data_IF_595630570938
#
_entry.id   IF_595630570938
#
_cell.length_a   1.000
_cell.length_b   1.000
_cell.length_c   1.000
_cell.angle_alpha   90.00
_cell.angle_beta   90.00
_cell.angle_gamma   90.00
#
_symmetry.space_group_name_H-M   'P 1'
#
loop_
_entity.id
_entity.type
_entity.pdbx_description
1 polymer ?
#
# COMPACT_ATOMS: atom_id res chain seq x y z
N UNK A 1 14.54 -8.72 0.52
CA UNK A 1 13.70 -8.70 1.62
C UNK A 1 13.27 -9.91 2.30
N UNK A 2 13.42 -10.85 1.57
CA UNK A 2 13.30 -12.68 2.20
C UNK A 2 14.51 -12.54 3.33
N UNK A 3 15.78 -12.51 2.97
CA UNK A 3 17.00 -12.72 3.41
C UNK A 3 16.84 -11.56 4.67
N UNK A 4 16.14 -10.35 4.67
CA UNK A 4 16.03 -9.71 5.88
C UNK A 4 15.67 -10.40 6.95
N UNK A 5 14.13 -10.67 6.83
CA UNK A 5 13.41 -11.83 7.44
C UNK A 5 14.13 -12.67 8.03
N UNK A 6 14.41 -13.80 6.99
CA UNK A 6 14.97 -14.49 7.69
C UNK A 6 16.31 -14.64 8.27
N UNK A 7 17.13 -13.67 8.26
CA UNK A 7 18.36 -13.12 9.78
C UNK A 7 17.63 -13.02 11.02
N UNK A 8 16.21 -11.65 10.73
CA UNK A 8 15.80 -11.97 11.97
C UNK A 8 14.85 -12.91 12.83
N UNK A 9 14.72 -13.89 11.74
CA UNK A 9 13.70 -14.74 12.65
C UNK A 9 14.67 -16.03 12.98
N UNK A 10 15.84 -16.07 12.31
CA UNK A 10 17.08 -17.24 12.40
C UNK A 10 17.84 -16.83 13.93
N UNK A 11 18.07 -15.49 14.09
CA UNK A 11 18.56 -14.77 14.97
C UNK A 11 17.67 -14.50 16.60
N UNK A 12 16.16 -14.16 16.29
CA UNK A 12 15.25 -14.64 17.38
C UNK A 12 15.07 -13.85 18.56
N UNK A 13 15.90 -12.44 18.30
CA UNK A 13 16.69 -12.06 19.33
C UNK A 13 15.21 -10.82 19.88
N UNK A 14 14.37 -10.80 19.30
CA UNK A 14 13.44 -9.53 18.94
C UNK A 14 12.11 -10.40 18.98
N UNK A 15 10.88 -9.68 19.75
CA UNK A 15 9.99 -10.04 19.82
C UNK A 15 8.90 -9.65 19.07
N UNK A 16 9.29 -8.06 18.15
CA UNK A 16 8.36 -7.52 16.70
C UNK A 16 9.32 -7.18 15.94
N UNK A 17 8.52 -7.20 14.35
CA UNK A 17 9.25 -6.79 13.91
C UNK A 17 8.38 -5.47 13.16
N UNK A 18 8.89 -4.54 11.94
CA UNK A 18 8.04 -3.62 11.20
C UNK A 18 9.46 -3.35 9.86
N UNK A 19 8.33 -3.54 8.81
CA UNK A 19 8.57 -3.10 7.85
C UNK A 19 7.95 -2.18 7.01
N UNK A 20 8.85 -1.23 6.15
CA UNK A 20 7.98 -0.29 5.51
C UNK A 20 8.61 -0.29 3.68
N UNK A 21 8.52 -1.97 3.25
CA UNK A 21 9.00 -1.89 2.17
C UNK A 21 7.92 -2.86 1.52
N UNK A 22 8.11 -2.66 0.43
CA UNK A 22 6.89 -3.39 -0.28
C UNK A 22 7.77 -4.16 -1.45
N UNK A 23 6.89 -5.04 -2.36
CA UNK A 23 7.79 -5.75 -3.17
C UNK A 23 6.66 -5.46 -4.67
N UNK A 24 5.94 -4.58 -4.56
CA UNK A 24 4.81 -4.16 -5.34
C UNK A 24 3.22 -4.33 -5.75
N UNK A 25 2.63 -4.13 -6.13
CA UNK A 25 1.27 -4.80 -6.56
C UNK A 25 1.37 -6.00 -6.65
N UNK A 26 0.04 -6.89 -6.37
CA UNK A 26 0.14 -8.65 -6.78
C UNK A 26 0.23 -8.51 -8.58
N UNK A 27 -0.01 -7.80 -9.19
CA UNK A 27 -0.29 -7.27 -10.79
C UNK A 27 1.16 -7.41 -11.32
N UNK A 28 1.77 -6.86 -10.76
CA UNK A 28 3.27 -6.52 -10.68
C UNK A 28 4.02 -8.12 -10.51
N UNK A 29 3.53 -8.28 -9.38
CA UNK A 29 4.27 -9.38 -8.80
C UNK A 29 4.20 -10.83 -10.04
N UNK A 30 2.97 -10.83 -10.00
CA UNK A 30 2.81 -11.92 -11.23
C UNK A 30 3.31 -11.38 -12.77
N UNK A 31 3.48 -10.48 -12.71
CA UNK A 31 3.77 -10.10 -14.26
C UNK A 31 5.53 -10.33 -14.02
N UNK A 32 6.23 -9.95 -12.79
CA UNK A 32 7.88 -10.18 -12.74
C UNK A 32 7.85 -11.80 -12.76
N UNK A 33 7.16 -12.42 -12.38
CA UNK A 33 7.07 -14.17 -12.19
C UNK A 33 6.90 -14.47 -13.79
N UNK A 34 6.16 -13.95 -14.74
CA UNK A 34 5.59 -14.50 -16.52
C UNK A 34 6.53 -13.62 -17.20
N UNK A 35 7.57 -12.87 -16.89
CA UNK A 35 8.80 -12.56 -17.49
C UNK A 35 10.19 -12.76 -17.18
N UNK A 36 10.20 -14.26 -15.99
CA UNK A 36 11.07 -14.61 -15.14
C UNK A 36 11.75 -13.75 -14.31
N UNK A 37 11.49 -12.70 -14.12
CA UNK A 37 12.71 -11.70 -12.98
C UNK A 37 12.18 -12.08 -11.57
N UNK A 38 10.83 -12.88 -11.12
CA UNK A 38 10.59 -13.38 -10.05
C UNK A 38 10.34 -14.88 -10.27
N UNK A 39 10.83 -15.89 -9.52
CA UNK A 39 10.41 -17.59 -9.49
C UNK A 39 8.72 -17.60 -8.52
N UNK A 40 7.43 -18.50 -9.29
CA UNK A 40 6.79 -18.75 -8.48
C UNK A 40 7.37 -19.29 -6.81
N UNK A 41 7.96 -19.37 -6.62
CA UNK A 41 8.33 -20.43 -5.33
C UNK A 41 8.48 -19.33 -4.83
N UNK A 42 8.99 -17.56 -4.63
CA UNK A 42 9.64 -16.38 -4.82
C UNK A 42 8.50 -16.17 -3.48
N UNK A 43 7.60 -16.14 -3.85
CA UNK A 43 5.89 -16.11 -3.18
C UNK A 43 6.03 -16.93 -1.76
N UNK A 44 6.01 -18.25 -2.26
CA UNK A 44 5.55 -19.25 -1.91
C UNK A 44 6.62 -19.12 -0.24
N UNK A 45 8.40 -19.07 -0.81
CA UNK A 45 9.15 -18.96 0.42
C UNK A 45 9.14 -17.96 1.13
N UNK A 46 9.04 -16.47 0.79
CA UNK A 46 8.01 -15.42 1.41
C UNK A 46 7.41 -15.97 2.72
N UNK A 47 6.01 -16.00 2.27
CA UNK A 47 5.25 -17.05 3.52
C UNK A 47 5.54 -17.78 4.48
N UNK A 48 6.74 -18.89 3.71
CA UNK A 48 6.83 -19.93 4.60
C UNK A 48 8.00 -18.81 5.93
N UNK A 49 8.99 -17.69 5.55
CA UNK A 49 9.63 -17.50 6.26
C UNK A 49 8.63 -16.35 7.25
N UNK A 50 7.74 -15.41 6.78
CA UNK A 50 7.13 -14.78 7.72
C UNK A 50 6.33 -15.91 8.51
N UNK A 51 5.50 -17.18 8.06
CA UNK A 51 5.21 -17.95 9.24
C UNK A 51 6.30 -18.49 9.92
N UNK A 52 7.47 -18.68 10.03
CA UNK A 52 8.20 -18.90 10.92
C UNK A 52 8.34 -17.83 11.62
N UNK A 53 8.60 -16.75 11.61
CA UNK A 53 8.32 -15.44 12.33
C UNK A 53 7.13 -15.71 13.53
N UNK A 54 5.89 -16.10 12.93
CA UNK A 54 5.12 -16.23 13.44
C UNK A 54 4.90 -17.43 14.65
N UNK A 55 5.37 -18.48 14.26
CA UNK A 55 5.16 -19.74 15.03
C UNK A 55 5.94 -19.32 16.25
N UNK A 56 7.32 -18.43 15.49
CA UNK A 56 8.66 -18.00 16.73
C UNK A 56 7.66 -17.42 17.92
N UNK A 57 6.56 -17.02 17.56
CA UNK A 57 5.92 -15.87 18.27
C UNK A 57 6.06 -14.38 18.24
N UNK A 58 6.84 -14.03 17.11
CA UNK A 58 7.34 -12.68 16.73
C UNK A 58 6.35 -12.00 15.96
N UNK A 59 6.00 -10.90 16.49
CA UNK A 59 4.67 -10.60 15.93
C UNK A 59 5.20 -9.47 14.62
N UNK A 60 4.49 -9.48 13.65
CA UNK A 60 5.05 -8.79 12.56
C UNK A 60 4.36 -7.92 12.02
N UNK A 61 4.97 -6.65 11.57
CA UNK A 61 4.34 -5.56 11.01
C UNK A 61 4.82 -5.14 9.26
N UNK A 62 3.62 -4.88 8.71
CA UNK A 62 4.36 -4.22 7.45
C UNK A 62 3.23 -3.14 6.99
N UNK A 63 3.85 -1.97 6.35
CA UNK A 63 2.98 -0.90 5.76
C UNK A 63 1.95 -1.43 4.46
N UNK A 64 0.93 -1.15 4.39
CA UNK A 64 -0.14 -1.39 3.72
C UNK A 64 -0.16 -0.56 2.17
N UNK A 65 1.06 0.13 2.11
CA UNK A 65 1.39 0.66 1.09
C UNK A 65 0.34 2.14 1.12
N UNK A 66 0.68 3.02 -0.01
CA UNK A 66 0.94 4.49 0.23
C UNK A 66 -0.02 5.01 -1.08
N UNK A 67 -0.98 3.82 -1.95
CA UNK A 67 -0.81 4.90 -3.09
C UNK A 67 -2.99 4.10 -3.24
N UNK A 68 -3.32 3.71 -1.72
CA UNK A 68 -4.87 3.86 -1.43
C UNK A 68 -5.13 2.55 -2.25
N UNK A 69 -6.30 2.11 -2.46
CA UNK A 69 -6.42 0.96 -2.72
C UNK A 69 -6.52 0.73 -4.56
N UNK A 70 -5.83 1.86 -5.28
CA UNK A 70 -5.76 1.97 -6.32
C UNK A 70 -3.83 1.68 -6.59
N UNK A 71 -3.67 0.27 -6.51
CA UNK A 71 -2.17 0.50 -7.17
C UNK A 71 -2.00 1.01 -8.83
N UNK A 72 -1.06 1.60 -8.72
CA UNK A 72 -0.44 1.56 -9.94
C UNK A 72 0.12 0.37 -10.32
N UNK A 73 -1.13 -0.05 -11.49
CA UNK A 73 -0.74 -0.99 -12.57
C UNK A 73 0.22 -0.57 -13.44
N UNK A 74 1.47 -1.72 -13.98
CA UNK A 74 2.11 -1.04 -15.06
C UNK A 74 1.99 -0.59 -16.94
N UNK A 75 0.78 -1.08 -16.60
CA UNK A 75 0.03 -0.28 -17.70
C UNK A 75 0.31 1.25 -17.59
N UNK A 76 0.19 1.78 -16.71
CA UNK A 76 0.59 3.22 -16.21
C UNK A 76 1.92 3.51 -16.75
N UNK A 77 3.01 3.08 -16.76
CA UNK A 77 4.42 3.38 -17.28
C UNK A 77 4.83 3.94 -18.75
N UNK A 78 4.02 3.31 -19.88
CA UNK A 78 3.69 3.36 -20.74
C UNK A 78 2.98 4.31 -22.01
N UNK A 79 2.54 5.08 -21.19
CA UNK A 79 1.61 6.31 -21.56
C UNK A 79 0.82 7.14 -20.60
N UNK A 80 0.66 8.17 -21.51
CA UNK A 80 0.30 9.23 -20.76
C UNK A 80 -1.50 9.42 -19.91
N UNK A 81 -1.68 7.96 -19.97
CA UNK A 81 -2.77 7.78 -19.21
C UNK A 81 -2.87 6.44 -17.87
N UNK A 82 -1.56 6.42 -17.54
CA UNK A 82 -0.95 5.03 -16.88
C UNK A 82 -1.60 5.38 -15.30
N UNK A 83 -1.71 6.76 -14.80
CA UNK A 83 -1.56 6.63 -13.23
C UNK A 83 -3.16 6.44 -12.67
N UNK A 84 -4.10 6.49 -13.42
CA UNK A 84 -5.53 6.17 -12.89
C UNK A 84 -6.50 5.03 -13.78
N UNK A 85 -5.87 3.80 -14.01
CA UNK A 85 -6.66 3.07 -13.77
C UNK A 85 -7.60 2.38 -12.53
N UNK A 86 -8.39 2.91 -12.84
CA UNK A 86 -9.08 3.25 -11.47
C UNK A 86 -10.14 1.80 -11.38
N UNK A 87 -9.93 1.12 -12.62
CA UNK A 87 -10.57 -0.61 -12.61
C UNK A 87 -10.22 -1.44 -11.77
N UNK A 88 -8.72 -1.41 -11.27
CA UNK A 88 -8.33 -2.74 -10.64
C UNK A 88 -7.70 -1.90 -9.23
N UNK A 89 -8.36 -2.69 -8.21
CA UNK A 89 -8.07 -2.96 -6.90
C UNK A 89 -6.77 -4.05 -6.33
N UNK A 90 -5.98 -4.08 -5.81
CA UNK A 90 -4.72 -4.47 -5.80
C UNK A 90 -4.18 -4.30 -4.24
N UNK A 91 -3.26 -5.26 -3.63
CA UNK A 91 -2.67 -5.47 -2.62
C UNK A 91 -0.90 -5.47 -2.77
N UNK A 92 -0.54 -5.44 -1.96
CA UNK A 92 1.50 -6.01 -2.10
C UNK A 92 1.25 -7.18 -1.18
N UNK A 93 1.91 -8.25 -1.86
CA UNK A 93 2.54 -9.60 -1.36
C UNK A 93 2.41 -10.14 -0.06
N UNK A 94 3.67 -8.62 0.26
CA UNK A 94 3.92 -8.99 1.74
C UNK A 94 2.43 -8.63 2.84
N UNK A 95 2.28 -7.66 2.34
CA UNK A 95 1.07 -6.83 3.54
C UNK A 95 -0.33 -7.61 2.83
N UNK A 96 -0.44 -8.58 1.92
CA UNK A 96 -1.42 -9.66 2.03
C UNK A 96 -1.17 -10.95 2.37
N UNK A 97 -0.20 -11.32 3.13
CA UNK A 97 0.24 -12.77 3.65
C UNK A 97 -0.45 -12.77 4.66
N UNK A 98 -1.00 -13.77 5.45
CA UNK A 98 -1.39 -14.12 6.18
C UNK A 98 -0.74 -14.12 7.41
N UNK A 99 0.38 -14.14 7.27
CA UNK A 99 1.45 -14.49 8.67
C UNK A 99 2.14 -12.99 9.30
N UNK A 100 1.53 -12.09 8.28
CA UNK A 100 1.71 -10.30 9.19
C UNK A 100 1.03 -9.46 9.42
N UNK A 101 0.57 -8.77 10.20
CA UNK A 101 -0.27 -7.62 10.49
C UNK A 101 -0.03 -6.56 8.96
N UNK A 102 -0.98 -6.37 8.45
CA UNK A 102 -0.57 -4.90 7.44
C UNK A 102 -1.41 -3.65 8.08
N UNK A 103 -0.30 -2.91 8.30
CA UNK A 103 -1.09 -1.52 8.51
C UNK A 103 -0.93 -0.01 7.89
N UNK A 104 -2.41 0.47 7.96
CA UNK A 104 -2.71 1.63 7.43
C UNK A 104 -2.19 2.74 8.48
N UNK A 105 -2.09 4.07 7.96
CA UNK A 105 -1.80 4.86 8.12
C UNK A 105 -3.70 6.11 8.49
N UNK A 106 -3.61 6.37 9.24
CA UNK A 106 -4.59 7.50 9.36
C UNK A 106 -4.94 8.83 10.24
N UNK A 107 -5.20 9.44 9.76
CA UNK A 107 -5.36 11.21 9.81
C UNK A 107 -6.08 11.32 10.98
N UNK A 108 -5.62 11.98 12.41
CA UNK A 108 -6.38 11.91 13.13
C UNK A 108 -7.09 13.23 12.93
N UNK A 109 -8.27 13.96 13.73
CA UNK A 109 -9.70 14.72 14.24
C UNK A 109 -8.23 15.99 14.66
N UNK A 110 -8.65 16.94 13.30
CA UNK A 110 -7.30 18.04 13.57
C UNK A 110 -7.87 19.30 12.55
N UNK A 111 -7.38 20.53 13.06
CA UNK A 111 -7.68 21.76 12.21
C UNK A 111 -6.51 22.55 11.41
N UNK A 112 -6.36 22.76 10.75
CA UNK A 112 -4.92 23.23 10.17
C UNK A 112 -5.03 24.32 9.07
N UNK A 113 -4.25 25.31 9.61
CA UNK A 113 -4.52 26.63 8.67
C UNK A 113 -3.14 26.13 7.22
N UNK A 114 -3.60 26.23 6.01
CA UNK A 114 -3.08 25.72 5.03
C UNK A 114 -2.43 27.30 4.60
N UNK A 115 -1.26 27.48 4.82
CA UNK A 115 -0.86 28.87 3.84
C UNK A 115 -0.02 28.60 2.57
N UNK A 116 -0.43 28.16 1.60
CA UNK A 116 -0.11 28.20 0.32
C UNK A 116 -0.26 29.67 -0.76
N UNK A 117 0.52 29.21 -1.41
CA UNK A 117 -0.08 30.31 -2.93
C UNK A 117 -1.51 30.27 -3.58
N UNK A 118 -2.26 28.71 -3.42
CA UNK A 118 -3.48 28.81 -3.93
C UNK A 118 -4.65 28.82 -2.80
N UNK A 119 -3.64 29.98 -1.61
CA UNK A 119 -4.94 30.10 -0.27
C UNK A 119 -5.62 29.35 -0.34
N UNK A 120 -5.82 28.15 0.18
CA UNK A 120 -6.48 26.89 0.38
C UNK A 120 -7.40 27.30 1.71
N UNK A 121 -7.06 27.94 2.59
CA UNK A 121 -7.48 28.72 4.03
C UNK A 121 -7.28 27.76 4.83
N UNK A 122 -8.25 27.26 5.65
CA UNK A 122 -8.27 26.55 6.87
C UNK A 122 -9.23 24.85 6.33
N UNK A 123 -8.39 23.84 6.90
CA UNK A 123 -8.65 22.45 6.73
C UNK A 123 -9.12 22.20 7.89
N UNK A 124 -10.22 21.18 7.82
CA UNK A 124 -10.76 20.85 9.10
C UNK A 124 -11.26 19.39 9.19
N UNK A 125 -10.53 18.41 9.77
CA UNK A 125 -11.11 16.94 9.85
C UNK A 125 -11.64 16.83 11.16
N UNK A 126 -13.29 16.26 10.87
CA UNK A 126 -13.88 16.42 12.12
C UNK A 126 -13.88 15.34 12.94
N UNK A 127 -13.01 14.17 12.34
CA UNK A 127 -13.27 13.14 13.34
C UNK A 127 -11.70 12.10 12.62
N UNK A 128 -11.08 11.39 13.05
CA UNK A 128 -10.18 10.45 12.64
C UNK A 128 -10.82 9.55 11.13
N UNK A 129 -9.67 9.82 10.50
CA UNK A 129 -10.08 8.72 9.08
C UNK A 129 -8.92 7.67 8.27
N UNK A 130 -9.05 7.42 7.59
CA UNK A 130 -8.44 6.74 6.80
C UNK A 130 -7.37 7.59 6.07
N UNK A 131 -5.98 7.46 6.64
CA UNK A 131 -4.90 8.37 5.23
C UNK A 131 -5.13 8.74 3.40
N UNK A 132 -5.13 9.92 3.13
CA UNK A 132 -5.78 9.80 1.75
C UNK A 132 -5.35 11.21 1.53
N UNK A 133 -5.30 11.42 0.15
CA UNK A 133 -5.14 12.65 -0.56
C UNK A 133 -6.27 13.46 -1.00
N UNK A 134 -7.82 12.40 -0.74
CA UNK A 134 -9.13 12.54 -1.68
C UNK A 134 -9.07 13.90 -1.52
N UNK A 135 -9.06 14.44 -0.49
CA UNK A 135 -9.45 15.91 0.07
C UNK A 135 -8.81 16.92 -1.13
N UNK A 136 -7.76 16.84 -1.23
CA UNK A 136 -7.01 17.65 -2.44
C UNK A 136 -7.54 17.46 -3.39
N UNK A 137 -8.00 16.17 -4.16
CA UNK A 137 -8.83 15.59 -5.09
C UNK A 137 -10.07 16.54 -5.49
N UNK A 138 -10.90 16.29 -4.67
CA UNK A 138 -11.71 16.87 -4.17
C UNK A 138 -11.78 18.70 -4.55
N UNK A 139 -11.25 19.48 -3.69
CA UNK A 139 -11.19 20.70 -3.46
C UNK A 139 -10.45 21.25 -5.36
N UNK A 140 -9.42 20.28 -5.97
CA UNK A 140 -8.79 21.43 -7.41
C UNK A 140 -9.93 20.80 -7.88
N UNK A 141 -10.99 19.77 -8.22
CA UNK A 141 -11.80 19.60 -9.12
C UNK A 141 -12.78 20.69 -9.12
N UNK A 142 -13.07 21.18 -7.92
CA UNK A 142 -14.24 22.38 -7.99
C UNK A 142 -13.69 23.25 -8.77
N UNK A 143 -12.56 23.43 -8.53
CA UNK A 143 -11.60 25.36 -8.85
C UNK A 143 -11.62 24.80 -10.99
N UNK A 144 -11.38 24.11 -11.43
CA UNK A 144 -10.43 24.14 -12.92
C UNK A 144 -11.62 23.18 -14.05
N UNK A 145 -12.48 22.51 -13.36
CA UNK A 145 -13.08 21.42 -14.65
C UNK A 145 -12.02 20.87 -15.15
N UNK A 146 -10.74 20.70 -15.04
CA UNK A 146 -9.59 19.77 -15.78
C UNK A 146 -8.83 18.86 -15.03
N UNK A 147 -9.49 17.99 -14.73
CA UNK A 147 -9.25 16.93 -13.51
C UNK A 147 -7.83 16.36 -14.23
N UNK A 148 -7.16 16.68 -15.22
CA UNK A 148 -6.05 16.05 -16.22
C UNK A 148 -4.81 16.58 -15.71
N UNK A 149 -4.88 18.08 -15.82
CA UNK A 149 -3.77 18.88 -16.08
C UNK A 149 -3.53 19.10 -14.24
N UNK A 150 -4.58 18.80 -13.15
CA UNK A 150 -4.33 18.99 -11.84
C UNK A 150 -3.61 17.70 -11.51
N UNK A 151 -3.95 16.50 -11.94
CA UNK A 151 -3.54 14.96 -11.65
C UNK A 151 -1.76 14.96 -12.15
N UNK A 152 -1.66 15.64 -13.28
CA UNK A 152 -0.26 15.98 -13.86
C UNK A 152 0.80 16.89 -12.58
N UNK A 153 0.29 17.82 -12.12
CA UNK A 153 0.92 18.49 -11.45
C UNK A 153 1.21 18.11 -9.60
N UNK A 154 0.21 17.12 -9.86
CA UNK A 154 0.56 16.34 -7.95
C UNK A 154 1.16 14.74 -8.34
N UNK A 155 2.48 15.00 -7.84
CA UNK A 155 3.28 13.80 -7.98
C UNK A 155 2.62 13.22 -6.57
N UNK A 156 1.78 12.58 -6.51
CA UNK A 156 1.48 11.34 -5.50
C UNK A 156 0.19 11.44 -4.95
N UNK A 157 -0.67 10.91 -5.64
CA UNK A 157 -1.69 10.55 -4.63
C UNK A 157 -1.12 9.47 -3.79
N UNK A 158 -1.13 9.57 -2.39
CA UNK A 158 -0.82 9.21 -1.22
C UNK A 158 -2.31 8.63 -0.42
N UNK A 159 -2.20 7.54 -0.03
CA UNK A 159 -2.99 7.26 0.92
C UNK A 159 -2.98 5.80 1.62
N UNK A 160 -3.47 5.17 2.55
CA UNK A 160 -3.38 3.88 3.29
C UNK A 160 -3.84 3.22 2.11
N UNK A 161 -2.82 2.14 1.94
CA UNK A 161 -3.03 0.82 1.09
C UNK A 161 -4.14 -0.30 1.65
N UNK A 162 -4.60 -1.17 0.91
CA UNK A 162 -5.44 -2.13 1.24
C UNK A 162 -6.34 -2.73 -0.30
N UNK A 163 -7.17 -3.21 0.00
CA UNK A 163 -7.76 -4.46 -1.23
C UNK A 163 -7.18 -6.02 -1.00
N UNK A 164 -8.01 -6.60 -1.62
CA UNK A 164 -8.24 -7.55 -1.85
C UNK A 164 -7.19 -8.69 -2.52
N UNK A 165 -6.09 -9.37 -2.32
CA UNK A 165 -5.18 -10.58 -2.01
C UNK A 165 -5.71 -10.76 -3.51
N UNK A 166 -4.98 -11.01 -4.93
CA UNK A 166 -5.49 -12.17 -6.03
C UNK A 166 -4.19 -13.38 -5.65
N UNK A 167 -4.04 -13.00 -5.07
CA UNK A 167 -2.48 -14.36 -4.66
C UNK A 167 -2.81 -15.10 -3.63
N UNK A 168 -3.52 -14.36 -2.35
CA UNK A 168 -3.57 -15.38 -1.11
C UNK A 168 -5.13 -15.53 -1.10
N UNK A 169 -5.49 -16.57 -0.31
CA UNK A 169 -6.99 -16.72 -0.10
C UNK A 169 -7.04 -15.93 1.19
N UNK A 170 -8.53 -15.43 1.57
CA UNK A 170 -9.00 -14.97 3.07
C UNK A 170 -8.47 -16.01 3.83
N UNK A 171 -7.59 -15.67 5.14
CA UNK A 171 -7.61 -16.57 5.84
C UNK A 171 -8.64 -17.07 6.67
N UNK A 172 -8.92 -17.91 7.33
CA UNK A 172 -9.73 -18.61 8.03
C UNK A 172 -9.97 -17.45 9.49
N UNK A 173 -9.36 -16.52 9.82
CA UNK A 173 -9.56 -15.84 11.16
C UNK A 173 -10.24 -14.51 10.52
N UNK A 174 -10.30 -14.10 9.25
CA UNK A 174 -11.08 -13.44 8.48
C UNK A 174 -11.93 -13.80 7.94
N UNK A 175 -12.44 -14.82 8.07
CA UNK A 175 -13.61 -15.86 7.17
C UNK A 175 -15.16 -15.33 8.56
N UNK A 176 -16.04 -14.18 8.73
CA UNK A 176 -17.19 -14.14 9.29
C UNK A 176 -18.40 -14.08 9.06
#
# INVERSE_FOLDING_TARGET
TINAYSTVFNENKVGSGSNSWGIGPNSISQMLVKRRVLTPKYLQVLNLVLAQGALQGISNFTASGDTGALINTLRGVSGNQGLLDRATTDSDPISSSPWITSCGGTIPASTHTIKTPLNLGKVTIPKERAWGSDWAWNSLKSQDGNTTTVLKSIHGFGGSGGGFSHLEATPSYQQG
#
